data_IF_756122861170
#
_entry.id   IF_756122861170
#
_cell.length_a   1.000
_cell.length_b   1.000
_cell.length_c   1.000
_cell.angle_alpha   90.00
_cell.angle_beta   90.00
_cell.angle_gamma   90.00
#
_symmetry.space_group_name_H-M   'P 1'
#
loop_
_entity.id
_entity.type
_entity.pdbx_description
1 polymer ?
#
# COMPACT_ATOMS: atom_id res chain seq x y z
N UNK A 1 8.03 33.26 76.76
CA UNK A 1 7.08 32.44 76.25
C UNK A 1 5.72 33.26 75.70
N UNK A 2 6.07 33.84 74.83
CA UNK A 2 4.64 33.79 73.83
C UNK A 2 5.08 34.30 72.31
N UNK A 3 4.19 33.91 71.73
CA UNK A 3 3.65 33.57 69.89
C UNK A 3 2.38 35.36 70.15
N UNK A 4 2.18 35.48 68.60
CA UNK A 4 2.68 34.92 67.29
C UNK A 4 2.71 36.27 66.83
N UNK A 5 2.69 36.43 65.24
CA UNK A 5 2.53 35.48 64.01
C UNK A 5 3.23 35.57 62.90
N UNK A 6 3.57 34.64 62.03
CA UNK A 6 3.89 34.30 60.64
C UNK A 6 2.52 35.43 59.93
N UNK A 7 2.63 36.09 58.82
CA UNK A 7 1.39 36.31 57.85
C UNK A 7 1.73 36.32 56.50
N UNK A 8 0.98 35.41 55.86
CA UNK A 8 0.85 34.70 54.42
C UNK A 8 0.95 36.14 53.49
N UNK A 9 2.04 36.58 52.57
CA UNK A 9 1.42 36.93 50.95
C UNK A 9 1.45 36.21 50.08
N UNK A 10 1.18 35.63 49.32
CA UNK A 10 0.97 35.16 48.22
C UNK A 10 2.25 35.32 47.07
N UNK A 11 2.95 34.58 46.62
CA UNK A 11 3.63 34.56 45.52
C UNK A 11 3.27 34.11 44.35
N UNK A 12 2.52 34.90 43.19
CA UNK A 12 2.47 34.24 42.23
C UNK A 12 3.41 33.53 41.47
N UNK A 13 3.29 32.02 41.49
CA UNK A 13 4.26 31.38 40.55
C UNK A 13 4.36 31.87 39.20
N UNK A 14 5.23 32.55 38.46
CA UNK A 14 5.31 32.79 36.95
C UNK A 14 5.45 31.95 35.89
N UNK A 15 4.48 31.61 35.62
CA UNK A 15 4.82 30.28 34.45
C UNK A 15 5.76 31.02 33.20
N UNK A 16 7.07 30.43 33.84
CA UNK A 16 8.44 30.43 32.80
C UNK A 16 8.25 29.72 31.44
N UNK A 17 8.27 30.38 30.64
CA UNK A 17 8.37 30.09 28.79
C UNK A 17 8.92 28.57 28.82
N UNK A 18 9.66 27.96 29.14
CA UNK A 18 10.48 26.95 29.30
C UNK A 18 9.45 25.70 29.73
N UNK A 19 8.20 26.06 30.54
CA UNK A 19 7.24 24.91 30.95
C UNK A 19 6.37 24.78 29.34
N UNK A 20 6.30 25.50 28.95
CA UNK A 20 5.50 25.78 27.43
C UNK A 20 6.29 24.94 26.65
N UNK A 21 7.62 25.10 26.09
CA UNK A 21 8.48 24.27 25.45
C UNK A 21 8.82 23.01 25.40
N UNK A 22 8.66 22.19 26.89
CA UNK A 22 8.68 20.77 27.31
C UNK A 22 7.34 20.20 27.07
N UNK A 23 6.50 21.11 26.46
CA UNK A 23 4.64 20.51 26.74
C UNK A 23 4.08 20.78 25.22
N UNK A 24 4.30 21.44 24.43
CA UNK A 24 4.95 21.74 23.09
C UNK A 24 5.57 20.45 22.01
N UNK A 25 6.53 20.46 22.69
CA UNK A 25 7.77 19.68 21.95
C UNK A 25 7.04 17.45 22.63
N UNK A 26 6.54 17.54 23.61
CA UNK A 26 5.43 16.38 23.83
C UNK A 26 4.19 16.05 22.36
N UNK A 27 3.85 17.56 21.49
CA UNK A 27 2.55 16.91 20.73
C UNK A 27 2.98 16.76 19.59
N UNK A 28 5.02 16.97 19.16
CA UNK A 28 5.05 16.90 17.92
C UNK A 28 5.37 15.48 17.46
N UNK A 29 5.10 14.36 18.32
CA UNK A 29 5.56 12.92 18.30
C UNK A 29 4.46 12.22 16.99
N UNK A 30 4.64 13.47 15.94
CA UNK A 30 3.66 12.43 14.67
C UNK A 30 4.05 11.63 13.84
N UNK A 31 3.41 10.60 14.10
CA UNK A 31 3.64 8.98 12.75
C UNK A 31 4.42 8.98 11.87
N UNK A 32 5.62 9.10 12.37
CA UNK A 32 6.88 8.96 11.72
C UNK A 32 6.25 7.54 10.60
N UNK A 33 5.65 6.73 10.83
CA UNK A 33 5.55 5.66 9.94
C UNK A 33 4.76 6.41 8.52
N UNK A 34 3.34 6.91 8.95
CA UNK A 34 2.47 6.85 8.07
C UNK A 34 2.89 8.39 7.21
N UNK A 35 4.08 9.53 7.97
CA UNK A 35 4.85 10.63 7.11
C UNK A 35 5.24 9.93 6.30
N UNK A 36 6.23 8.89 6.22
CA UNK A 36 7.21 8.34 5.67
C UNK A 36 6.46 7.51 3.99
N UNK A 37 4.82 7.03 4.25
CA UNK A 37 4.74 6.58 3.02
C UNK A 37 3.39 7.50 2.33
N UNK A 38 3.21 8.35 2.94
CA UNK A 38 2.27 9.45 2.97
C UNK A 38 2.14 10.38 1.30
N UNK A 39 3.40 10.43 0.85
CA UNK A 39 3.94 11.03 -0.52
C UNK A 39 3.72 10.09 -1.49
N UNK A 40 3.27 8.86 -1.28
CA UNK A 40 3.38 7.63 -2.41
C UNK A 40 1.99 6.92 -2.20
N UNK A 41 1.41 7.51 -1.32
CA UNK A 41 -0.26 7.29 -1.58
C UNK A 41 -1.05 8.20 -2.15
N UNK A 42 -2.48 8.10 -2.60
CA UNK A 42 -3.29 8.70 -3.38
C UNK A 42 -4.29 9.68 -2.36
N UNK A 43 -3.49 9.96 -1.66
CA UNK A 43 -4.78 10.21 -0.54
C UNK A 43 -3.87 12.17 0.48
N UNK A 44 -4.86 12.74 0.27
CA UNK A 44 -4.38 13.70 0.72
C UNK A 44 -4.86 14.31 2.34
N UNK A 45 -3.85 14.67 3.32
CA UNK A 45 -3.70 14.34 4.98
C UNK A 45 -4.00 16.03 5.66
N UNK A 46 -4.59 16.37 6.34
CA UNK A 46 -5.24 17.08 6.96
C UNK A 46 -5.17 17.71 8.25
N UNK A 47 -4.09 16.30 8.90
CA UNK A 47 -3.94 15.99 10.23
C UNK A 47 -2.92 14.90 10.17
N UNK A 48 -2.55 14.16 11.68
CA UNK A 48 -1.69 13.85 12.14
C UNK A 48 -2.18 11.93 11.55
N UNK A 49 -3.44 12.15 11.45
CA UNK A 49 -4.37 10.91 11.07
C UNK A 49 -5.66 10.86 10.57
N UNK A 50 -5.72 12.48 9.87
CA UNK A 50 -7.10 12.53 8.82
C UNK A 50 -7.03 12.14 7.42
N UNK A 51 -7.05 11.50 6.61
CA UNK A 51 -6.80 10.41 5.68
C UNK A 51 -8.24 11.43 4.52
N UNK A 52 -8.19 12.05 3.67
CA UNK A 52 -9.12 11.97 1.99
C UNK A 52 -8.87 11.95 0.96
N UNK A 53 -9.91 12.04 -0.17
CA UNK A 53 -9.86 11.60 -1.34
C UNK A 53 -10.27 13.15 -1.49
N UNK A 54 -9.51 13.68 -2.90
CA UNK A 54 -10.17 15.05 -3.44
C UNK A 54 -11.44 14.81 -3.65
N UNK A 55 -12.74 15.81 -3.20
CA UNK A 55 -13.84 15.86 -3.60
C UNK A 55 -14.38 15.03 -5.23
N UNK A 56 -13.61 15.64 -5.80
CA UNK A 56 -13.64 15.41 -7.36
C UNK A 56 -13.37 13.66 -7.81
N UNK A 57 -12.35 13.02 -6.65
CA UNK A 57 -12.05 11.59 -6.71
C UNK A 57 -13.38 11.07 -5.89
N UNK A 58 -13.73 11.78 -5.16
CA UNK A 58 -15.05 10.84 -3.84
C UNK A 58 -16.36 10.72 -5.30
N UNK A 59 -16.54 12.02 -5.99
CA UNK A 59 -17.72 11.91 -6.85
C UNK A 59 -17.34 10.92 -7.82
N UNK A 60 -16.51 10.68 -8.25
CA UNK A 60 -16.18 9.81 -9.35
C UNK A 60 -16.67 7.92 -9.04
N UNK A 61 -15.71 8.17 -8.03
CA UNK A 61 -15.27 6.63 -6.95
C UNK A 61 -17.22 6.80 -6.63
N UNK A 62 -18.05 7.46 -5.98
CA UNK A 62 -19.71 7.51 -6.06
C UNK A 62 -20.43 6.92 -6.89
N UNK A 63 -19.72 7.72 -8.28
CA UNK A 63 -20.60 7.45 -9.05
C UNK A 63 -20.37 6.08 -9.85
N UNK A 64 -19.35 5.88 -10.14
CA UNK A 64 -18.72 4.30 -10.16
C UNK A 64 -19.05 2.59 -9.31
N UNK A 65 -19.91 3.56 -7.92
CA UNK A 65 -20.26 2.42 -7.11
C UNK A 65 -21.08 2.61 -7.26
N UNK A 66 -22.33 3.15 -8.22
CA UNK A 66 -23.29 2.74 -8.12
C UNK A 66 -23.79 2.00 -9.49
N UNK A 67 -22.72 1.59 -10.19
CA UNK A 67 -22.99 0.45 -11.51
C UNK A 67 -23.32 1.49 -12.36
N UNK A 68 -23.10 0.47 -13.72
CA UNK A 68 -22.32 1.08 -15.05
C UNK A 68 -24.17 2.16 -15.53
N UNK A 69 -25.04 1.76 -14.81
CA UNK A 69 -26.21 2.18 -15.73
C UNK A 69 -26.32 4.23 -15.17
N UNK A 70 -25.06 4.06 -13.62
CA UNK A 70 -25.22 5.56 -13.91
C UNK A 70 -24.21 6.76 -13.85
N UNK A 71 -22.66 4.82 -13.86
CA UNK A 71 -21.53 5.61 -14.34
C UNK A 71 -21.37 5.61 -15.75
N UNK A 72 -21.49 5.07 -16.82
CA UNK A 72 -21.62 4.36 -18.01
C UNK A 72 -19.90 4.02 -18.66
N UNK A 73 -19.65 3.16 -17.35
CA UNK A 73 -18.52 2.21 -16.91
C UNK A 73 -19.08 1.14 -17.58
N UNK A 74 -18.72 0.46 -18.72
CA UNK A 74 -19.50 -1.04 -19.08
C UNK A 74 -18.47 -1.80 -20.03
N UNK A 75 -17.57 -1.17 -20.64
CA UNK A 75 -16.77 -1.60 -21.10
C UNK A 75 -15.06 -1.56 -20.59
N UNK A 76 -13.84 -2.33 -21.01
CA UNK A 76 -12.63 -1.84 -21.13
C UNK A 76 -12.23 -0.37 -21.55
N UNK A 77 -12.49 0.07 -22.55
CA UNK A 77 -12.30 1.52 -23.03
C UNK A 77 -13.07 2.80 -21.78
N UNK A 78 -14.25 2.41 -21.84
CA UNK A 78 -15.24 3.51 -20.29
C UNK A 78 -14.19 3.83 -19.35
N UNK A 79 -14.30 1.96 -18.76
CA UNK A 79 -12.92 2.53 -17.34
C UNK A 79 -11.74 2.42 -17.54
N UNK A 80 -10.93 2.95 -18.42
CA UNK A 80 -9.68 3.70 -18.71
C UNK A 80 -9.96 4.97 -18.55
N UNK A 81 -11.12 5.41 -19.25
CA UNK A 81 -11.42 7.08 -19.60
C UNK A 81 -11.77 7.56 -17.61
N UNK A 82 -12.76 6.79 -16.89
CA UNK A 82 -13.09 7.29 -15.57
C UNK A 82 -11.39 6.88 -14.63
N UNK A 83 -11.19 6.19 -15.09
CA UNK A 83 -9.71 5.37 -14.43
C UNK A 83 -8.69 7.19 -14.33
N UNK A 84 -8.42 7.89 -15.76
CA UNK A 84 -7.93 8.86 -16.26
C UNK A 84 -8.53 9.49 -15.67
N UNK A 85 -10.04 10.33 -15.06
CA UNK A 85 -10.33 11.11 -14.62
C UNK A 85 -10.27 11.17 -13.13
N UNK A 86 -10.75 9.94 -12.66
CA UNK A 86 -10.06 9.99 -11.13
C UNK A 86 -8.99 10.41 -10.67
N UNK A 87 -7.37 9.76 -12.22
CA UNK A 87 -6.01 10.30 -11.65
C UNK A 87 -6.14 11.98 -12.08
N UNK A 88 -6.63 12.65 -12.87
CA UNK A 88 -6.20 13.72 -13.16
C UNK A 88 -6.99 14.61 -12.05
N UNK A 89 -7.75 14.24 -11.17
CA UNK A 89 -8.82 14.99 -10.00
C UNK A 89 -7.76 14.94 -9.06
N UNK A 90 -6.96 13.87 -8.74
CA UNK A 90 -5.58 14.19 -7.73
C UNK A 90 -4.67 14.95 -8.22
N UNK A 91 -4.25 16.42 -7.13
CA UNK A 91 -3.43 17.24 -6.62
C UNK A 91 -2.22 17.03 -7.24
N UNK A 92 -1.09 16.05 -7.30
CA UNK A 92 -0.24 15.23 -7.81
C UNK A 92 0.19 15.89 -9.38
N UNK A 93 -1.09 15.99 -9.96
CA UNK A 93 -1.02 16.17 -11.57
C UNK A 93 -0.47 17.87 -12.33
N UNK A 94 -0.48 18.49 -11.54
CA UNK A 94 0.29 19.50 -12.45
C UNK A 94 1.76 19.63 -12.76
N UNK A 95 2.52 18.48 -12.16
CA UNK A 95 3.52 18.13 -13.02
C UNK A 95 4.31 16.73 -13.65
N UNK A 96 3.20 15.89 -12.99
CA UNK A 96 3.00 14.99 -13.53
C UNK A 96 2.32 14.48 -14.93
N UNK A 97 3.33 14.49 -16.37
CA UNK A 97 2.96 15.13 -17.60
C UNK A 97 2.82 13.36 -17.69
N UNK A 98 1.47 13.04 -18.07
CA UNK A 98 1.23 11.42 -18.18
C UNK A 98 1.90 10.80 -18.73
N UNK A 99 2.76 9.48 -18.83
CA UNK A 99 3.47 8.77 -19.65
C UNK A 99 2.97 8.65 -21.07
N UNK A 100 3.93 8.71 -22.11
CA UNK A 100 3.51 8.55 -23.53
C UNK A 100 3.10 7.08 -24.00
N UNK A 101 2.90 6.36 -23.04
CA UNK A 101 1.86 5.03 -22.88
C UNK A 101 0.51 5.01 -22.46
N UNK A 102 -0.13 5.80 -22.18
CA UNK A 102 -1.35 5.64 -22.03
C UNK A 102 -2.24 5.55 -23.37
N UNK A 103 -2.14 5.71 -24.22
CA UNK A 103 -2.82 5.09 -25.50
C UNK A 103 -2.59 3.22 -25.58
N UNK A 104 -1.20 2.91 -25.10
CA UNK A 104 -1.20 1.11 -25.48
C UNK A 104 -2.02 0.77 -23.72
N UNK A 105 -1.79 1.66 -23.20
CA UNK A 105 -2.82 1.07 -22.15
C UNK A 105 -3.97 1.09 -21.94
N UNK A 106 -4.92 2.08 -22.85
CA UNK A 106 -6.56 2.21 -22.98
C UNK A 106 -6.49 0.93 -23.63
N UNK A 107 -5.87 0.79 -25.13
CA UNK A 107 -6.31 0.08 -26.19
C UNK A 107 -6.25 -1.67 -25.26
N UNK A 108 -4.99 -2.08 -24.31
CA UNK A 108 -5.22 -3.18 -23.46
C UNK A 108 -5.78 -3.44 -22.92
N UNK A 109 -6.62 -2.66 -21.81
CA UNK A 109 -8.05 -2.48 -21.60
C UNK A 109 -9.30 -2.86 -21.74
N UNK A 110 -9.11 -1.85 -23.19
CA UNK A 110 -10.36 -2.73 -24.19
C UNK A 110 -9.83 -4.17 -25.16
N UNK A 111 -9.30 -4.34 -25.01
CA UNK A 111 -8.96 -5.96 -25.56
C UNK A 111 -9.11 -6.77 -24.92
N UNK A 112 -8.81 -6.39 -23.42
CA UNK A 112 -8.78 -7.18 -22.45
C UNK A 112 -9.99 -7.57 -21.86
N UNK A 113 -11.05 -6.85 -21.88
CA UNK A 113 -12.58 -6.61 -21.53
C UNK A 113 -13.60 -6.66 -22.12
N UNK A 114 -13.37 -5.95 -22.98
CA UNK A 114 -14.59 -5.90 -24.66
C UNK A 114 -13.96 -6.98 -25.60
N UNK A 115 -12.84 -7.78 -25.53
CA UNK A 115 -12.73 -9.03 -26.99
C UNK A 115 -11.95 -10.26 -26.34
N UNK A 116 -11.39 -10.44 -25.50
CA UNK A 116 -10.51 -11.94 -24.78
C UNK A 116 -11.55 -11.75 -23.62
N UNK A 117 -12.20 -11.34 -22.70
CA UNK A 117 -13.66 -11.96 -21.73
C UNK A 117 -14.52 -12.03 -22.15
N UNK A 118 -15.05 -13.48 -21.71
CA UNK A 118 -16.52 -13.98 -21.77
C UNK A 118 -17.58 -12.74 -21.90
N UNK A 119 -18.72 -12.69 -22.54
CA UNK A 119 -20.18 -11.52 -22.44
C UNK A 119 -20.08 -11.28 -20.62
N UNK A 120 -20.30 -12.19 -20.22
CA UNK A 120 -21.01 -12.80 -19.24
C UNK A 120 -20.12 -12.57 -17.92
N UNK A 121 -18.63 -12.94 -18.32
CA UNK A 121 -17.70 -12.39 -17.02
C UNK A 121 -17.76 -10.72 -16.95
N UNK A 122 -17.58 -9.83 -18.33
CA UNK A 122 -17.41 -8.94 -18.53
C UNK A 122 -19.12 -8.63 -17.90
N UNK A 123 -20.02 -8.24 -18.11
CA UNK A 123 -21.34 -7.88 -17.35
C UNK A 123 -20.74 -8.21 -15.75
N UNK A 124 -20.57 -8.94 -15.02
CA UNK A 124 -20.24 -9.17 -14.26
C UNK A 124 -19.25 -8.34 -13.73
N UNK A 125 -17.90 -8.37 -14.10
CA UNK A 125 -17.15 -7.38 -14.03
C UNK A 125 -17.22 -6.52 -13.98
N UNK A 126 -18.25 -5.11 -14.99
CA UNK A 126 -19.12 -4.16 -14.69
C UNK A 126 -20.07 -3.65 -13.90
N UNK A 127 -20.58 -5.16 -13.45
CA UNK A 127 -22.09 -4.77 -12.55
C UNK A 127 -21.69 -4.89 -11.73
N UNK A 128 -20.92 -6.01 -11.06
CA UNK A 128 -20.69 -6.22 -9.93
C UNK A 128 -19.40 -5.82 -9.06
N UNK A 129 -17.87 -5.98 -10.02
CA UNK A 129 -16.97 -6.25 -9.21
C UNK A 129 -16.51 -4.44 -9.61
N UNK A 130 -15.90 -3.84 -10.39
CA UNK A 130 -15.96 -2.37 -10.60
C UNK A 130 -17.03 -1.24 -9.47
N UNK A 131 -17.91 -1.57 -9.44
CA UNK A 131 -18.55 -1.04 -8.01
C UNK A 131 -18.24 -1.27 -6.91
N UNK A 132 -18.20 -2.58 -6.36
CA UNK A 132 -17.08 -3.33 -5.15
C UNK A 132 -15.90 -2.64 -4.82
N UNK A 133 -15.13 -2.71 -5.56
CA UNK A 133 -13.88 -1.81 -5.53
C UNK A 133 -14.13 -0.64 -5.74
N UNK A 134 -15.11 0.09 -6.20
CA UNK A 134 -14.99 1.64 -6.41
C UNK A 134 -15.45 1.96 -4.95
N UNK A 135 -16.71 1.25 -3.70
CA UNK A 135 -16.99 1.22 -3.07
C UNK A 135 -15.76 0.95 -1.58
N UNK A 136 -15.04 -0.41 -1.63
CA UNK A 136 -13.74 -0.53 -0.96
C UNK A 136 -12.39 0.96 -1.26
N UNK A 137 -12.72 1.51 -2.39
CA UNK A 137 -11.44 2.53 -2.46
C UNK A 137 -12.36 3.76 -1.57
N UNK A 138 -13.86 3.72 -1.88
CA UNK A 138 -14.13 5.31 -0.86
C UNK A 138 -14.19 4.52 0.89
N UNK A 139 -13.56 3.44 1.25
CA UNK A 139 -13.35 3.11 2.59
C UNK A 139 -11.81 2.62 2.72
N UNK A 140 -10.78 3.70 1.77
CA UNK A 140 -9.41 3.26 1.61
C UNK A 140 -9.05 4.20 3.11
N UNK A 141 -9.62 5.57 3.02
CA UNK A 141 -8.73 6.47 4.13
C UNK A 141 -9.24 5.92 5.53
N UNK A 142 -10.69 5.48 5.54
CA UNK A 142 -10.78 4.77 7.40
C UNK A 142 -10.14 3.62 6.92
N UNK A 143 -9.94 2.48 6.34
CA UNK A 143 -8.98 1.57 6.62
C UNK A 143 -7.46 1.86 7.17
N UNK A 144 -7.17 3.19 6.87
CA UNK A 144 -5.44 3.26 6.48
C UNK A 144 -5.49 3.53 8.00
N UNK A 145 -6.41 4.63 8.12
CA UNK A 145 -5.99 5.26 9.54
C UNK A 145 -6.67 4.18 11.06
N UNK A 146 -7.64 3.20 10.82
CA UNK A 146 -7.89 2.27 11.81
C UNK A 146 -6.53 1.38 11.60
N UNK A 147 -5.79 1.21 10.59
CA UNK A 147 -4.54 0.76 10.51
C UNK A 147 -3.65 0.99 11.69
N UNK A 148 -3.52 2.58 11.34
CA UNK A 148 -2.54 3.19 12.27
C UNK A 148 -3.26 3.08 13.62
N UNK A 149 -4.35 3.45 14.16
CA UNK A 149 -4.63 3.37 15.11
C UNK A 149 -4.19 1.74 16.02
N UNK A 150 -4.78 1.07 15.37
CA UNK A 150 -4.35 -0.52 15.82
C UNK A 150 -3.20 -0.78 15.56
N UNK A 151 -2.32 -0.55 15.24
CA UNK A 151 -0.77 -0.77 14.82
C UNK A 151 0.26 -0.23 16.10
N UNK A 152 -0.30 0.67 17.03
CA UNK A 152 0.31 1.22 18.27
C UNK A 152 0.12 -0.06 19.57
N UNK A 153 -1.02 -0.83 19.60
CA UNK A 153 -1.17 -1.94 20.15
C UNK A 153 0.04 -2.29 21.30
N UNK A 154 -0.10 -2.08 22.60
CA UNK A 154 0.83 -2.56 23.64
C UNK A 154 1.03 -4.25 23.34
N UNK A 155 0.28 -5.06 22.62
CA UNK A 155 0.58 -6.64 22.33
C UNK A 155 1.99 -6.19 21.50
N UNK A 156 2.33 -5.36 20.86
CA UNK A 156 3.31 -5.26 19.83
C UNK A 156 4.59 -4.92 20.13
N UNK A 157 5.16 -4.92 21.83
CA UNK A 157 6.48 -5.14 22.22
C UNK A 157 6.92 -3.85 22.03
N UNK A 158 6.22 -2.37 21.31
CA UNK A 158 7.20 -0.93 20.99
C UNK A 158 7.13 -1.30 19.60
N UNK A 159 7.44 -2.45 18.64
CA UNK A 159 8.03 -2.42 17.58
C UNK A 159 7.14 -2.07 16.85
N UNK A 160 7.17 -1.12 16.13
CA UNK A 160 6.08 -0.10 14.95
C UNK A 160 5.55 -1.44 13.57
N UNK A 161 4.88 -1.90 13.53
CA UNK A 161 3.86 -2.42 12.89
C UNK A 161 3.07 -1.97 11.54
N UNK A 162 3.12 -0.31 11.76
CA UNK A 162 2.28 0.61 10.54
C UNK A 162 3.08 0.27 9.41
N UNK A 163 2.33 0.74 8.68
CA UNK A 163 2.57 0.42 6.83
C UNK A 163 3.96 1.57 7.01
N UNK A 164 4.41 1.85 6.63
CA UNK A 164 6.06 2.47 5.94
C UNK A 164 6.81 1.78 4.80
N UNK A 165 7.81 2.74 4.38
CA UNK A 165 8.90 2.35 3.57
C UNK A 165 9.85 2.37 4.88
N UNK A 166 10.85 0.94 4.54
CA UNK A 166 12.02 0.12 4.70
C UNK A 166 12.68 0.78 4.32
N UNK A 167 13.54 1.53 4.65
CA UNK A 167 15.02 1.77 3.62
C UNK A 167 15.96 0.71 2.96
N UNK A 168 16.89 0.67 2.51
CA UNK A 168 18.28 -0.02 2.91
C UNK A 168 19.17 -0.31 4.11
N UNK A 169 18.90 -1.43 4.22
CA UNK A 169 19.77 -2.34 5.48
C UNK A 169 18.64 -2.28 6.60
N UNK A 170 17.56 -1.26 6.55
CA UNK A 170 16.31 -1.17 7.62
C UNK A 170 15.77 -2.31 7.31
N UNK A 171 15.80 -3.09 8.70
CA UNK A 171 14.65 -4.33 9.25
C UNK A 171 13.63 -3.79 9.43
N UNK A 172 12.30 -4.72 9.40
CA UNK A 172 11.17 -4.19 9.73
C UNK A 172 9.77 -5.11 9.70
N UNK A 173 9.05 -4.94 10.83
CA UNK A 173 7.64 -5.89 9.87
C UNK A 173 6.17 -5.07 10.17
N UNK A 174 5.73 -5.51 9.27
CA UNK A 174 4.55 -4.87 8.69
C UNK A 174 3.29 -5.90 8.54
N UNK A 175 1.94 -5.74 9.58
CA UNK A 175 1.03 -6.38 9.58
C UNK A 175 -0.46 -5.47 8.71
N UNK A 176 -1.09 -6.18 7.50
CA UNK A 176 -1.65 -5.29 7.06
C UNK A 176 -3.19 -6.31 7.44
N UNK A 177 -4.37 -5.90 7.53
CA UNK A 177 -5.27 -6.57 7.19
C UNK A 177 -5.86 -6.96 5.66
N UNK A 178 -6.21 -8.18 5.12
CA UNK A 178 -6.65 -8.96 4.13
C UNK A 178 -7.47 -7.43 3.61
N UNK A 179 -8.11 -6.94 3.93
CA UNK A 179 -9.07 -6.09 3.11
C UNK A 179 -8.34 -4.31 3.28
N UNK A 180 -7.26 -4.23 3.74
CA UNK A 180 -6.57 -3.15 3.49
C UNK A 180 -5.69 -3.19 2.21
N UNK A 181 -5.45 -4.63 2.44
CA UNK A 181 -4.46 -5.06 1.03
C UNK A 181 -5.47 -5.25 -0.43
N UNK A 182 -6.39 -5.77 -0.01
CA UNK A 182 -7.86 -5.35 -1.25
C UNK A 182 -7.86 -4.00 -1.39
N UNK A 183 -7.77 -3.03 -0.80
CA UNK A 183 -8.10 -1.69 -1.11
C UNK A 183 -6.96 -1.21 -1.42
N UNK A 184 -5.86 -1.41 -1.31
CA UNK A 184 -4.56 -1.24 -1.87
C UNK A 184 -4.44 -1.37 -2.65
N UNK A 185 -4.85 -2.85 -3.17
CA UNK A 185 -4.36 -3.23 -4.56
C UNK A 185 -5.51 -2.82 -5.31
N UNK A 186 -6.72 -2.52 -5.19
CA UNK A 186 -7.67 -1.66 -6.03
C UNK A 186 -7.07 -0.06 -6.52
N UNK A 187 -6.47 0.01 -5.36
CA UNK A 187 -5.56 1.69 -6.01
C UNK A 187 -4.17 1.48 -7.10
N UNK A 188 -3.87 0.23 -7.31
CA UNK A 188 -2.71 -0.29 -7.88
C UNK A 188 -4.11 -0.56 -9.46
N UNK A 189 -4.74 -1.45 -9.47
CA UNK A 189 -5.62 -1.35 -10.40
C UNK A 189 -6.28 -0.20 -11.41
N UNK A 190 -6.48 0.75 -10.66
CA UNK A 190 -7.28 2.23 -10.85
C UNK A 190 -6.17 2.90 -11.00
N UNK A 191 -4.95 2.54 -11.02
CA UNK A 191 -3.42 3.39 -10.99
C UNK A 191 -3.11 4.57 -10.37
N UNK A 192 -4.21 4.54 -9.37
CA UNK A 192 -3.75 5.85 -8.72
C UNK A 192 -2.51 6.29 -7.55
N UNK A 193 -2.03 5.62 -7.64
CA UNK A 193 -0.52 5.81 -7.38
C UNK A 193 0.37 6.78 -7.71
N UNK A 194 0.93 7.76 -6.87
CA UNK A 194 1.73 8.94 -7.60
C UNK A 194 2.49 8.00 -8.25
N UNK A 195 3.81 8.65 -9.59
CA UNK A 195 4.49 7.96 -9.86
C UNK A 195 6.23 8.59 -10.29
N UNK A 196 5.73 9.56 -10.10
CA UNK A 196 6.96 10.15 -10.38
C UNK A 196 7.87 10.70 -8.83
N UNK A 197 7.52 10.60 -7.80
CA UNK A 197 7.61 10.48 -6.47
C UNK A 197 8.28 9.15 -6.61
N UNK A 198 7.99 8.11 -7.00
CA UNK A 198 8.46 6.89 -6.63
C UNK A 198 9.65 6.92 -7.31
N UNK A 199 9.30 7.00 -8.91
CA UNK A 199 10.66 6.80 -9.72
C UNK A 199 11.42 7.34 -9.34
N UNK A 200 11.96 9.11 -8.65
CA UNK A 200 12.84 9.64 -7.52
C UNK A 200 13.51 9.02 -6.54
N UNK A 201 12.82 7.88 -5.74
CA UNK A 201 12.81 7.45 -4.92
C UNK A 201 13.43 5.89 -5.14
N UNK A 202 13.35 5.49 -6.52
CA UNK A 202 13.95 4.67 -6.86
C UNK A 202 12.93 3.29 -6.02
N UNK A 203 11.49 3.59 -6.14
CA UNK A 203 10.65 2.84 -5.56
C UNK A 203 10.16 1.88 -6.92
N UNK A 204 9.86 0.91 -6.59
CA UNK A 204 8.60 -0.19 -7.66
C UNK A 204 7.91 0.61 -8.14
N UNK A 205 7.70 0.09 -9.60
CA UNK A 205 6.21 0.75 -9.76
C UNK A 205 5.52 -0.31 -9.67
N UNK A 206 3.67 0.28 -9.14
CA UNK A 206 2.84 -0.64 -8.64
C UNK A 206 1.71 -0.43 -9.41
N UNK A 207 1.34 0.70 -9.78
CA UNK A 207 0.28 0.87 -10.57
C UNK A 207 0.34 -0.27 -11.93
N UNK A 208 -1.13 -0.82 -12.47
CA UNK A 208 -1.27 -1.97 -12.95
C UNK A 208 -1.41 -1.59 -14.77
N UNK A 209 -1.06 -0.51 -15.14
CA UNK A 209 -1.48 0.39 -16.81
C UNK A 209 -0.10 -0.13 -17.18
N UNK A 210 0.95 -0.96 -16.89
CA UNK A 210 1.99 -1.81 -17.50
C UNK A 210 1.57 -3.01 -18.11
N UNK A 211 0.55 -4.00 -17.26
CA UNK A 211 0.01 -5.02 -17.45
C UNK A 211 -0.93 -5.21 -18.62
N UNK A 212 -1.67 -3.75 -19.05
CA UNK A 212 -2.73 -3.82 -19.77
C UNK A 212 -1.59 -3.22 -21.52
N UNK A 213 -0.87 -2.59 -21.05
CA UNK A 213 0.20 -2.05 -22.39
C UNK A 213 0.86 -3.05 -22.40
N UNK A 214 1.67 -4.02 -21.64
CA UNK A 214 1.95 -5.47 -22.40
C UNK A 214 1.03 -6.73 -23.04
N UNK A 215 -0.16 -6.15 -22.51
CA UNK A 215 -1.15 -7.28 -23.42
C UNK A 215 -1.19 -7.04 -24.69
N UNK A 216 -1.65 -5.35 -24.56
CA UNK A 216 -1.61 -4.45 -26.67
C UNK A 216 -0.53 -4.70 -27.10
N UNK A 217 0.58 -4.61 -26.23
CA UNK A 217 2.20 -4.06 -27.58
C UNK A 217 2.31 -5.35 -27.81
N UNK A 218 2.55 -6.40 -27.00
CA UNK A 218 3.41 -7.85 -27.05
C UNK A 218 2.40 -8.95 -26.75
N UNK A 219 1.42 -9.43 -27.27
CA UNK A 219 0.29 -10.56 -26.13
C UNK A 219 0.62 -11.71 -26.28
N UNK A 220 0.38 -12.03 -25.54
CA UNK A 220 0.77 -13.80 -25.03
C UNK A 220 0.19 -14.12 -23.98
N UNK A 221 -0.31 -15.30 -24.60
CA UNK A 221 -1.22 -16.08 -23.35
C UNK A 221 -1.22 -16.04 -21.68
N UNK A 222 0.29 -16.03 -21.47
CA UNK A 222 0.95 -15.62 -20.06
C UNK A 222 0.67 -14.14 -19.66
N UNK A 223 0.34 -13.31 -20.05
CA UNK A 223 -0.18 -12.05 -19.75
C UNK A 223 -1.11 -11.64 -19.64
N UNK A 224 -2.03 -12.37 -20.56
CA UNK A 224 -3.36 -12.49 -20.39
C UNK A 224 -3.95 -13.17 -19.11
N UNK A 225 -3.11 -14.46 -19.25
CA UNK A 225 -3.89 -15.58 -17.64
C UNK A 225 -3.50 -14.86 -16.26
N UNK A 226 -2.13 -13.89 -16.53
CA UNK A 226 -2.15 -13.03 -15.22
C UNK A 226 -3.10 -11.90 -14.42
N UNK A 227 -3.36 -11.42 -15.97
CA UNK A 227 -4.74 -10.41 -15.17
C UNK A 227 -6.09 -11.27 -15.26
N UNK A 228 -6.28 -12.54 -15.97
CA UNK A 228 -7.55 -13.28 -15.41
C UNK A 228 -6.90 -13.46 -14.14
N UNK A 229 -6.05 -13.88 -13.62
CA UNK A 229 -5.59 -14.04 -12.00
C UNK A 229 -6.19 -12.99 -11.16
N UNK A 230 -5.74 -11.47 -11.54
CA UNK A 230 -5.96 -10.49 -10.71
C UNK A 230 -7.45 -10.16 -10.45
N UNK A 231 -8.16 -10.24 -11.89
CA UNK A 231 -9.50 -9.94 -11.99
C UNK A 231 -10.37 -11.13 -11.10
N UNK A 232 -9.75 -12.24 -11.10
CA UNK A 232 -10.50 -13.31 -10.40
C UNK A 232 -10.15 -13.03 -8.51
N UNK A 233 -9.26 -12.62 -8.35
CA UNK A 233 -8.77 -12.05 -7.38
C UNK A 233 -9.85 -10.98 -6.66
N UNK A 234 -9.71 -10.15 -7.79
CA UNK A 234 -10.83 -8.99 -7.27
C UNK A 234 -12.21 -9.59 -7.07
N UNK A 235 -12.96 -10.16 -8.21
CA UNK A 235 -14.35 -10.97 -7.75
C UNK A 235 -14.41 -11.61 -6.20
N UNK A 236 -13.05 -12.31 -6.36
CA UNK A 236 -13.05 -13.26 -4.49
C UNK A 236 -13.44 -12.60 -3.44
N UNK A 237 -12.40 -10.92 -3.17
CA UNK A 237 -12.69 -10.32 -2.50
C UNK A 237 -13.89 -9.55 -2.23
N UNK A 238 -14.40 -8.86 -3.51
CA UNK A 238 -15.62 -8.15 -3.51
C UNK A 238 -16.78 -9.14 -3.20
N UNK A 239 -17.21 -10.71 -3.56
CA UNK A 239 -18.03 -11.78 -3.05
C UNK A 239 -18.20 -11.55 -1.93
N UNK A 240 -16.46 -12.15 -1.13
CA UNK A 240 -16.48 -12.60 0.23
C UNK A 240 -14.91 -12.24 0.84
N UNK A 241 -14.93 -10.73 1.22
CA UNK A 241 -13.93 -10.31 1.81
C UNK A 241 -13.14 -11.02 2.94
N UNK A 242 -11.78 -11.30 2.73
CA UNK A 242 -11.23 -12.28 3.77
C UNK A 242 -10.76 -11.63 5.15
N UNK A 243 -11.23 -12.46 6.18
CA UNK A 243 -10.49 -11.67 7.74
C UNK A 243 -9.37 -12.29 7.35
N UNK A 244 -8.49 -11.35 8.27
CA UNK A 244 -7.14 -12.32 8.46
C UNK A 244 -6.00 -11.10 8.54
N UNK A 245 -4.97 -11.23 8.79
CA UNK A 245 -3.57 -10.49 8.65
C UNK A 245 -2.66 -11.12 7.97
N UNK A 246 -1.84 -10.31 7.26
CA UNK A 246 -1.07 -10.73 6.63
C UNK A 246 0.54 -9.88 6.90
N UNK A 247 1.66 -11.01 7.37
CA UNK A 247 2.96 -10.04 7.87
C UNK A 247 3.88 -10.22 6.77
N UNK A 248 4.25 -8.96 6.12
CA UNK A 248 5.54 -8.73 5.45
C UNK A 248 6.70 -8.08 6.73
N UNK A 249 7.67 -8.74 6.16
CA UNK A 249 9.18 -8.97 7.08
C UNK A 249 10.26 -8.94 6.26
N UNK A 250 11.23 -7.39 6.20
CA UNK A 250 11.99 -7.31 6.01
C UNK A 250 13.22 -7.90 6.97
N UNK A 251 13.75 -9.11 6.83
CA UNK A 251 15.29 -9.74 7.61
C UNK A 251 16.32 -9.19 7.06
N UNK A 252 17.41 -8.64 7.79
CA UNK A 252 18.60 -8.04 8.03
C UNK A 252 19.39 -8.68 8.21
N UNK A 253 20.61 -9.20 7.61
CA UNK A 253 22.00 -9.48 8.05
C UNK A 253 23.42 -8.17 8.18
N UNK A 254 23.20 -8.31 9.78
CA UNK A 254 24.57 -6.79 9.90
C UNK A 254 25.17 -7.31 9.43
N UNK A 255 26.11 -5.85 8.84
CA UNK A 255 27.57 -5.96 8.40
C UNK A 255 28.61 -5.97 9.09
N UNK A 256 28.54 -5.98 10.26
CA UNK A 256 29.18 -5.84 11.30
C UNK A 256 28.54 -6.86 12.34
N UNK A 257 29.84 -7.40 12.78
CA UNK A 257 29.79 -9.03 14.26
C UNK A 257 29.09 -8.20 15.19
N UNK A 258 28.21 -8.98 15.31
CA UNK A 258 27.48 -8.58 16.67
C UNK A 258 27.05 -9.57 17.35
N UNK A 259 27.37 -9.85 18.79
CA UNK A 259 27.24 -11.18 19.37
C UNK A 259 25.93 -11.79 19.97
N UNK A 260 24.96 -11.35 19.11
CA UNK A 260 23.97 -12.26 19.24
C UNK A 260 22.97 -11.73 18.07
N UNK A 261 23.20 -11.59 16.67
CA UNK A 261 22.98 -11.73 15.59
C UNK A 261 23.64 -12.41 14.65
N UNK A 262 23.22 -13.27 13.62
CA UNK A 262 24.14 -13.47 12.31
C UNK A 262 24.24 -12.64 11.44
N UNK A 263 25.51 -12.60 11.70
CA UNK A 263 26.05 -10.95 10.51
C UNK A 263 26.34 -11.83 9.29
N UNK A 264 27.01 -10.68 8.34
CA UNK A 264 27.32 -11.48 6.90
C UNK A 264 28.52 -12.24 7.04
N UNK A 265 28.81 -13.06 6.69
CA UNK A 265 29.99 -14.10 6.78
C UNK A 265 31.04 -13.39 5.77
N UNK A 266 32.22 -13.34 6.58
CA UNK A 266 33.25 -13.09 5.76
C UNK A 266 33.94 -14.54 4.68
N UNK A 267 34.40 -14.37 3.57
CA UNK A 267 34.97 -15.04 2.92
C UNK A 267 35.33 -15.89 3.30
N UNK A 268 36.28 -16.55 4.21
CA UNK A 268 36.77 -17.58 5.10
C UNK A 268 36.22 -18.41 5.26
N UNK A 269 34.86 -17.55 5.84
CA UNK A 269 34.13 -18.33 6.91
C UNK A 269 33.25 -19.65 6.15
N UNK A 270 32.94 -19.37 4.91
CA UNK A 270 32.39 -20.59 3.85
C UNK A 270 33.68 -21.49 3.39
N UNK A 271 34.79 -21.79 3.41
CA UNK A 271 35.50 -22.69 3.31
C UNK A 271 36.32 -23.13 4.14
N UNK A 272 35.98 -22.66 5.43
CA UNK A 272 36.29 -23.34 6.46
C UNK A 272 35.23 -23.67 7.41
N UNK A 273 33.99 -24.13 6.83
CA UNK A 273 33.13 -23.91 7.28
C UNK A 273 32.92 -25.93 7.77
N UNK A 274 33.19 -26.53 8.59
CA UNK A 274 32.88 -27.79 9.22
C UNK A 274 31.28 -28.56 9.22
N UNK A 275 30.35 -27.02 9.03
CA UNK A 275 29.08 -27.69 8.77
C UNK A 275 28.63 -28.81 8.28
N UNK A 276 27.88 -29.55 9.12
CA UNK A 276 27.30 -30.88 8.47
C UNK A 276 25.80 -30.55 7.59
N UNK A 277 25.69 -31.27 6.16
CA UNK A 277 25.26 -30.71 5.83
C UNK A 277 23.40 -31.10 5.73
N UNK A 278 22.71 -30.15 5.86
CA UNK A 278 21.02 -30.63 6.11
C UNK A 278 20.37 -32.07 5.02
N UNK A 279 19.79 -32.96 5.53
CA UNK A 279 18.92 -33.93 4.98
C UNK A 279 18.33 -32.93 4.12
N UNK A 280 18.46 -33.42 2.40
CA UNK A 280 17.66 -32.99 0.83
C UNK A 280 16.97 -33.89 0.93
N UNK A 281 15.74 -33.20 0.58
CA UNK A 281 14.11 -33.80 -0.44
C UNK A 281 14.19 -33.34 -1.63
N UNK A 282 14.47 -34.39 -2.62
CA UNK A 282 13.79 -34.03 -3.85
C UNK A 282 12.49 -34.45 -4.09
N UNK A 283 11.69 -33.67 -5.17
CA UNK A 283 10.58 -33.69 -5.19
C UNK A 283 10.23 -33.56 -6.87
N UNK A 284 10.08 -34.30 -7.97
CA UNK A 284 10.03 -34.51 -9.56
C UNK A 284 8.82 -33.30 -9.56
N UNK A 285 7.54 -33.99 -9.11
CA UNK A 285 6.00 -33.99 -9.03
C UNK A 285 5.80 -32.61 -8.37
N UNK A 286 6.22 -32.23 -7.65
CA UNK A 286 5.63 -31.05 -6.63
C UNK A 286 6.69 -29.64 -6.78
N UNK A 287 5.50 -28.53 -7.65
CA UNK A 287 6.12 -27.29 -7.50
C UNK A 287 6.08 -26.74 -5.64
N UNK A 288 6.84 -25.64 -5.90
CA UNK A 288 6.36 -24.87 -4.49
C UNK A 288 5.72 -23.92 -4.66
N UNK A 289 4.73 -24.19 -4.36
CA UNK A 289 3.39 -24.00 -4.50
C UNK A 289 2.76 -22.45 -4.00
N UNK A 290 2.66 -21.48 -5.07
CA UNK A 290 2.28 -20.06 -4.72
C UNK A 290 2.09 -18.95 -5.95
N UNK A 291 2.12 -19.28 -7.06
CA UNK A 291 2.07 -18.17 -8.07
C UNK A 291 1.17 -17.07 -7.66
N UNK A 292 0.17 -17.09 -7.03
CA UNK A 292 -0.95 -16.02 -6.63
C UNK A 292 -0.35 -14.98 -5.14
N UNK A 293 0.15 -16.00 -4.49
CA UNK A 293 0.70 -15.28 -2.89
C UNK A 293 2.24 -14.46 -3.32
N UNK A 294 3.37 -14.96 -4.57
CA UNK A 294 3.86 -14.35 -4.94
C UNK A 294 3.56 -13.06 -5.98
N UNK A 295 2.94 -12.64 -6.61
CA UNK A 295 2.35 -11.97 -7.33
C UNK A 295 2.14 -10.71 -5.99
N UNK A 296 0.83 -10.94 -5.08
CA UNK A 296 0.60 -10.50 -3.83
C UNK A 296 1.54 -9.78 -3.58
N UNK A 297 2.62 -11.04 -3.04
CA UNK A 297 3.94 -10.64 -2.23
C UNK A 297 5.21 -9.63 -3.02
N UNK A 298 4.46 -10.18 -4.30
CA UNK A 298 5.61 -9.29 -5.03
C UNK A 298 4.77 -7.67 -4.80
N UNK A 299 3.87 -7.42 -5.16
CA UNK A 299 3.07 -6.06 -5.87
C UNK A 299 2.75 -4.87 -4.17
N UNK A 300 2.94 -5.81 -3.58
CA UNK A 300 2.82 -5.37 -1.60
C UNK A 300 4.04 -5.34 -1.04
N UNK A 301 4.82 -6.13 -0.98
CA UNK A 301 6.65 -5.95 -0.48
C UNK A 301 7.43 -4.75 -1.57
N UNK A 302 6.83 -4.56 -2.96
CA UNK A 302 7.22 -3.34 -3.79
C UNK A 302 6.78 -2.57 -3.45
N UNK A 303 5.73 -1.78 -2.39
CA UNK A 303 5.05 -1.13 -1.73
C UNK A 303 5.89 -0.67 -0.71
N UNK A 304 6.58 -1.63 0.11
CA UNK A 304 7.17 -1.47 1.38
C UNK A 304 8.62 -1.13 1.29
N UNK A 305 9.63 -1.79 0.43
CA UNK A 305 10.65 -1.69 0.42
C UNK A 305 11.42 -0.63 -0.68
N UNK A 306 11.94 0.23 0.28
CA UNK A 306 13.08 1.10 -1.11
C UNK A 306 14.36 0.20 -2.06
N UNK A 307 14.51 -0.17 -2.58
CA UNK A 307 15.48 -0.65 -3.10
C UNK A 307 17.21 -0.31 -2.55
#
# INVERSE_FOLDING_TARGET
MQTIPFLITKATPSVGRQGREAMEEEEEEGREDLKSILPFLPLISRSNLTLFWPPQAVEALKTLSQGPLISNVNSGDSLFVAISDIRNSLTFSISERPPLSLRSARLGYALFFDDLMSRADCTKWFEEVVPALANLLLRFPSLLESHYQNSDSPLTSGRKTGLRLLGPQQEGIVFLSQELIGAILACAFFCLFPVTVRYAKHLPIINFNYLFESLYDSYSAYQENKIKCIIHYFGRICSCMPRGFVSFERKVLPLEQRPLHVSYPKADFWSESEIILCPLKVSWNKLVGGLLKFLLMKMLGLLLVCG
#
